data_IF_273264187413
#
_entry.id   IF_273264187413
#
_cell.length_a   1.000
_cell.length_b   1.000
_cell.length_c   1.000
_cell.angle_alpha   90.00
_cell.angle_beta   90.00
_cell.angle_gamma   90.00
#
_symmetry.space_group_name_H-M   'P 1'
#
loop_
_entity.id
_entity.type
_entity.pdbx_description
1 polymer ?
#
# COMPACT_ATOMS: atom_id res chain seq x y z
N UNK A 1 40.84 14.33 -33.23
CA UNK A 1 40.80 15.64 -32.22
C UNK A 1 39.41 16.47 -32.37
N UNK A 2 38.60 16.51 -33.65
CA UNK A 2 37.31 17.34 -33.70
C UNK A 2 37.04 17.11 -33.13
N UNK A 3 36.59 15.88 -32.07
CA UNK A 3 35.20 15.27 -31.20
C UNK A 3 35.23 15.92 -29.91
N UNK A 4 36.25 16.28 -29.47
CA UNK A 4 36.62 16.28 -27.58
C UNK A 4 36.44 17.70 -27.81
N UNK A 5 36.47 18.66 -28.36
CA UNK A 5 35.82 20.05 -28.40
C UNK A 5 34.99 20.49 -28.20
N UNK A 6 33.76 19.29 -29.50
CA UNK A 6 32.55 19.58 -29.16
C UNK A 6 31.86 19.11 -28.16
N UNK A 7 32.39 17.77 -27.34
CA UNK A 7 32.02 17.57 -26.16
C UNK A 7 32.21 18.81 -24.61
N UNK A 8 33.01 18.99 -24.76
CA UNK A 8 33.77 20.24 -23.86
C UNK A 8 32.71 21.89 -24.11
N UNK A 9 32.65 22.07 -25.27
CA UNK A 9 31.92 22.69 -25.59
C UNK A 9 30.42 22.24 -25.53
N UNK A 10 29.47 21.51 -25.58
CA UNK A 10 28.49 21.03 -25.13
C UNK A 10 27.80 20.71 -23.95
N UNK A 11 29.24 20.35 -22.97
CA UNK A 11 28.64 20.51 -21.77
C UNK A 11 28.82 21.85 -20.84
N UNK A 12 30.04 22.94 -21.23
CA UNK A 12 29.82 24.30 -21.21
C UNK A 12 28.82 24.86 -20.99
N UNK A 13 28.19 24.65 -22.17
CA UNK A 13 26.70 25.42 -22.91
C UNK A 13 25.55 24.58 -21.73
N UNK A 14 25.68 23.74 -21.48
CA UNK A 14 24.39 23.32 -20.65
C UNK A 14 24.90 22.79 -18.92
N UNK A 15 25.87 23.28 -18.67
CA UNK A 15 26.09 23.71 -17.71
C UNK A 15 25.45 25.11 -17.54
N UNK A 16 25.98 26.04 -18.34
CA UNK A 16 25.00 27.78 -18.02
C UNK A 16 23.85 27.58 -18.24
N UNK A 17 23.11 26.43 -18.96
CA UNK A 17 21.67 26.33 -18.62
C UNK A 17 21.22 25.69 -17.69
N UNK A 18 22.06 24.62 -16.63
CA UNK A 18 21.60 24.22 -15.49
C UNK A 18 21.71 25.53 -14.30
N UNK A 19 22.96 26.19 -14.33
CA UNK A 19 22.86 27.27 -13.80
C UNK A 19 21.69 28.25 -13.89
N UNK A 20 21.22 28.73 -14.58
CA UNK A 20 20.08 29.38 -14.53
C UNK A 20 19.06 29.09 -14.63
N UNK A 21 18.84 27.58 -14.75
CA UNK A 21 17.60 26.88 -14.13
C UNK A 21 17.41 26.20 -12.61
N UNK A 22 18.69 26.27 -11.68
CA UNK A 22 18.51 26.21 -10.80
C UNK A 22 18.30 27.76 -9.82
N UNK A 23 18.29 28.83 -10.40
CA UNK A 23 17.83 29.86 -9.84
C UNK A 23 16.42 30.22 -9.76
N UNK A 24 15.65 29.69 -10.61
CA UNK A 24 13.92 29.32 -10.73
C UNK A 24 13.11 28.72 -9.74
N UNK A 25 13.89 28.22 -8.81
CA UNK A 25 13.83 27.31 -7.41
C UNK A 25 12.60 28.27 -6.65
N UNK A 26 11.44 28.51 -7.07
CA UNK A 26 10.44 29.30 -5.51
C UNK A 26 9.83 28.02 -5.07
N UNK A 27 10.07 27.61 -3.65
CA UNK A 27 9.17 27.12 -2.89
C UNK A 27 9.05 27.99 -2.03
N UNK A 28 7.40 27.80 -1.91
CA UNK A 28 6.89 29.19 -0.82
C UNK A 28 7.47 29.18 0.60
N UNK A 29 8.47 27.83 1.05
CA UNK A 29 9.07 27.66 2.36
C UNK A 29 10.77 27.55 2.78
N UNK A 30 11.22 27.50 1.41
CA UNK A 30 12.99 27.49 1.53
C UNK A 30 13.58 28.88 1.32
N UNK A 31 14.60 28.92 1.60
CA UNK A 31 15.69 30.08 1.35
C UNK A 31 16.03 30.29 0.25
N UNK A 32 15.92 31.70 -0.31
CA UNK A 32 16.74 31.91 -2.01
C UNK A 32 18.17 31.06 -1.66
N UNK A 33 17.94 30.09 -2.80
CA UNK A 33 19.67 29.48 -3.34
C UNK A 33 20.35 30.56 -4.40
N UNK A 34 21.13 30.91 -3.14
CA UNK A 34 22.05 32.24 -3.86
C UNK A 34 23.07 31.87 -4.88
N UNK A 35 23.58 30.30 -4.53
CA UNK A 35 24.83 29.86 -5.89
C UNK A 35 24.07 28.12 -6.22
N UNK A 36 24.50 28.31 -7.29
CA UNK A 36 24.28 26.84 -8.14
C UNK A 36 25.06 25.99 -7.44
N UNK A 37 24.06 24.51 -6.96
CA UNK A 37 25.47 23.51 -6.30
C UNK A 37 26.32 22.72 -7.33
N UNK A 38 27.29 22.14 -6.74
CA UNK A 38 28.27 21.05 -7.90
C UNK A 38 27.33 20.11 -8.23
N UNK A 39 26.87 19.94 -9.26
CA UNK A 39 26.50 18.76 -10.36
C UNK A 39 27.82 17.83 -10.91
N UNK A 40 28.05 16.52 -10.05
CA UNK A 40 28.81 15.70 -10.85
C UNK A 40 28.35 15.15 -11.77
N UNK A 41 28.52 14.81 -13.12
CA UNK A 41 28.69 13.73 -14.43
C UNK A 41 28.41 12.80 -13.77
N UNK A 42 27.73 11.47 -13.97
CA UNK A 42 28.13 10.18 -13.76
C UNK A 42 27.55 9.38 -14.72
N UNK A 43 28.39 8.57 -14.98
CA UNK A 43 27.87 7.24 -16.36
C UNK A 43 28.34 7.69 -17.90
N UNK A 44 27.85 6.64 -18.48
CA UNK A 44 28.71 6.67 -20.29
C UNK A 44 27.66 6.26 -21.36
N UNK A 45 26.29 6.96 -20.60
CA UNK A 45 25.58 6.36 -21.43
C UNK A 45 25.12 7.77 -22.41
N UNK A 46 24.52 7.47 -23.54
CA UNK A 46 23.67 8.97 -24.55
C UNK A 46 23.26 9.85 -23.90
N UNK A 47 22.33 9.54 -22.32
CA UNK A 47 21.74 10.35 -22.05
C UNK A 47 22.74 10.93 -20.65
N UNK A 48 23.44 12.17 -20.79
CA UNK A 48 24.19 12.47 -19.53
C UNK A 48 23.53 12.95 -18.36
N UNK A 49 23.80 11.65 -16.92
CA UNK A 49 22.73 11.96 -16.29
C UNK A 49 24.47 12.66 -14.41
N UNK A 50 23.57 13.30 -13.88
CA UNK A 50 23.96 14.57 -13.13
C UNK A 50 23.86 14.30 -11.45
N UNK A 51 24.56 13.90 -11.24
CA UNK A 51 24.00 13.94 -9.51
C UNK A 51 24.94 15.11 -8.59
N UNK A 52 24.04 15.87 -7.79
CA UNK A 52 24.46 16.79 -6.75
C UNK A 52 23.97 16.91 -5.47
N UNK A 53 24.45 17.63 -4.47
CA UNK A 53 23.55 17.63 -3.26
C UNK A 53 22.96 18.97 -2.73
N UNK A 54 21.72 19.29 -2.08
CA UNK A 54 21.29 20.44 -1.57
C UNK A 54 21.15 20.59 -0.14
N UNK A 55 21.48 21.37 0.38
CA UNK A 55 20.98 21.66 2.02
C UNK A 55 19.60 21.39 1.87
N UNK A 56 18.76 20.24 2.51
CA UNK A 56 17.29 20.22 3.28
C UNK A 56 17.17 20.98 4.08
N UNK A 57 15.86 21.45 4.32
CA UNK A 57 15.35 22.24 5.73
C UNK A 57 15.87 22.43 7.07
N UNK A 58 16.06 20.65 7.14
CA UNK A 58 16.71 20.96 8.85
C UNK A 58 17.90 20.36 8.79
N UNK A 59 19.10 21.21 7.52
CA UNK A 59 20.85 20.91 7.51
C UNK A 59 20.99 19.68 6.81
N UNK A 60 20.17 18.85 6.68
CA UNK A 60 20.29 17.38 5.85
C UNK A 60 20.49 17.61 4.40
N UNK A 61 21.59 17.11 3.47
CA UNK A 61 21.66 17.44 2.23
C UNK A 61 20.80 16.01 1.44
N UNK A 62 20.21 16.74 1.13
CA UNK A 62 19.46 15.63 0.23
C UNK A 62 19.82 15.76 -1.28
N UNK A 63 20.19 14.28 -1.90
CA UNK A 63 20.91 14.03 -2.91
C UNK A 63 19.65 14.21 -3.97
N UNK A 64 19.83 15.12 -5.06
CA UNK A 64 19.46 15.28 -6.05
C UNK A 64 20.31 14.81 -7.44
N UNK A 65 19.42 13.98 -8.34
CA UNK A 65 19.74 13.38 -9.37
C UNK A 65 18.66 14.24 -10.75
N UNK A 66 19.66 14.25 -11.41
CA UNK A 66 18.77 15.20 -12.90
C UNK A 66 19.78 14.79 -13.98
N UNK A 67 18.40 14.48 -15.31
CA UNK A 67 18.55 13.50 -16.12
C UNK A 67 18.56 14.86 -17.23
N UNK A 68 19.28 15.44 -17.98
CA UNK A 68 18.50 16.00 -19.20
C UNK A 68 18.01 15.34 -20.58
N UNK A 69 16.70 15.24 -20.68
CA UNK A 69 15.96 14.87 -22.33
C UNK A 69 16.25 16.42 -23.10
N UNK A 70 17.06 15.76 -24.19
CA UNK A 70 16.62 16.82 -25.39
C UNK A 70 15.52 17.12 -25.73
N UNK A 71 14.28 18.02 -25.09
CA UNK A 71 13.18 18.10 -25.30
C UNK A 71 11.68 18.47 -24.61
N UNK A 72 11.65 17.63 -23.60
CA UNK A 72 10.88 18.74 -22.25
C UNK A 72 11.45 18.42 -20.92
N UNK A 73 11.53 19.57 -20.29
CA UNK A 73 12.09 19.50 -18.50
C UNK A 73 10.97 18.83 -17.60
N UNK A 74 11.30 17.41 -17.07
CA UNK A 74 10.06 17.82 -16.15
C UNK A 74 11.23 17.55 -14.70
N UNK A 75 11.16 17.64 -13.74
CA UNK A 75 11.55 17.45 -12.26
C UNK A 75 10.73 16.76 -11.71
N UNK A 76 11.04 16.16 -11.04
CA UNK A 76 10.82 14.70 -10.43
C UNK A 76 11.30 14.89 -8.58
N UNK A 77 10.72 15.36 -7.62
CA UNK A 77 11.42 15.66 -6.17
C UNK A 77 10.79 14.00 -5.94
N UNK A 78 11.83 13.24 -5.63
CA UNK A 78 11.55 11.96 -4.90
C UNK A 78 11.51 12.01 -3.66
N UNK A 79 10.25 12.71 -2.46
CA UNK A 79 10.12 12.16 -1.59
C UNK A 79 8.96 10.74 -2.34
N UNK A 80 8.92 9.37 -1.71
CA UNK A 80 8.47 7.97 -2.47
C UNK A 80 7.10 8.39 -1.86
N UNK A 81 6.38 9.50 -2.22
CA UNK A 81 4.50 9.00 -2.40
C UNK A 81 4.44 7.32 -2.60
N UNK A 82 4.25 6.31 -1.85
CA UNK A 82 4.16 5.01 -2.39
C UNK A 82 3.14 4.53 -3.28
N UNK A 83 2.98 4.42 -4.44
CA UNK A 83 2.62 3.31 -5.28
C UNK A 83 2.31 1.93 -4.60
N UNK A 84 1.27 1.65 -4.66
CA UNK A 84 0.53 0.47 -3.86
C UNK A 84 1.44 -0.55 -4.53
N UNK A 85 2.07 -1.70 -3.92
CA UNK A 85 2.16 -2.78 -5.00
C UNK A 85 2.29 -4.08 -3.92
N UNK A 86 1.93 -5.40 -4.72
CA UNK A 86 2.22 -6.67 -4.11
C UNK A 86 4.04 -6.57 -4.01
N UNK A 87 3.97 -7.02 -2.56
CA UNK A 87 5.11 -7.29 -1.96
C UNK A 87 5.69 -8.74 -1.72
N UNK A 88 5.18 -9.47 -1.76
CA UNK A 88 5.65 -11.33 -1.85
C UNK A 88 4.59 -12.23 -2.77
N UNK A 89 5.50 -13.37 -3.07
CA UNK A 89 4.44 -14.24 -3.42
C UNK A 89 4.84 -14.17 -5.46
N UNK A 90 3.82 -14.94 -6.00
CA UNK A 90 3.89 -14.79 -7.52
C UNK A 90 3.81 -13.59 -8.29
N UNK A 91 2.86 -12.91 -7.90
CA UNK A 91 2.60 -11.34 -8.35
C UNK A 91 3.83 -10.44 -7.68
N UNK A 92 4.55 -10.65 -6.88
CA UNK A 92 5.53 -9.71 -5.94
C UNK A 92 6.16 -8.87 -6.76
N UNK A 93 5.89 -7.35 -6.19
CA UNK A 93 6.35 -5.95 -6.96
C UNK A 93 5.10 -5.34 -7.94
N UNK A 94 4.27 -6.52 -8.45
CA UNK A 94 3.59 -5.60 -9.39
C UNK A 94 2.54 -4.16 -8.97
N UNK A 95 2.67 -3.45 -9.20
CA UNK A 95 1.91 -2.02 -8.83
C UNK A 95 0.40 -1.86 -9.10
N UNK A 96 0.04 -1.67 -8.23
CA UNK A 96 -1.09 -2.46 -8.35
C UNK A 96 -2.14 -0.59 -8.74
N UNK A 97 -3.55 -0.53 -9.03
CA UNK A 97 -4.64 0.86 -9.11
C UNK A 97 -4.77 1.03 -8.16
N UNK A 98 -4.80 2.22 -7.45
CA UNK A 98 -5.46 2.82 -6.31
C UNK A 98 -6.87 3.56 -6.93
N UNK A 99 -7.52 4.06 -5.56
CA UNK A 99 -8.75 4.63 -6.04
C UNK A 99 -8.25 5.59 -5.31
N UNK A 100 -8.96 7.01 -5.71
CA UNK A 100 -8.92 8.42 -5.29
C UNK A 100 -9.64 8.20 -4.01
N UNK A 101 -9.44 7.59 -2.62
CA UNK A 101 -10.34 8.05 -1.72
C UNK A 101 -9.32 8.52 -0.98
N UNK A 102 -10.01 9.91 -0.62
CA UNK A 102 -9.80 10.60 0.98
C UNK A 102 -9.73 10.08 2.15
N UNK A 103 -8.48 10.38 2.60
CA UNK A 103 -8.28 10.29 4.34
C UNK A 103 -8.30 9.06 5.05
N UNK A 104 -8.46 8.00 4.24
CA UNK A 104 -7.97 6.50 5.09
C UNK A 104 -6.92 6.02 4.89
N UNK A 105 -6.08 6.01 6.06
CA UNK A 105 -4.66 5.40 5.32
C UNK A 105 -4.79 3.89 5.85
N UNK A 106 -4.17 3.01 4.43
CA UNK A 106 -4.41 1.75 4.31
C UNK A 106 -3.20 1.06 5.29
N UNK A 107 -2.60 0.07 5.19
CA UNK A 107 -1.33 -0.22 5.76
C UNK A 107 -0.57 -0.11 5.32
N UNK A 108 0.56 0.70 5.61
CA UNK A 108 2.21 0.55 5.02
C UNK A 108 2.22 -0.81 4.45
N UNK A 109 3.27 -0.55 3.44
CA UNK A 109 4.48 -1.74 3.29
C UNK A 109 4.76 -2.34 4.00
N UNK A 110 5.34 -1.66 4.73
CA UNK A 110 6.18 -2.26 5.91
C UNK A 110 5.27 -3.17 6.97
N UNK A 111 4.03 -3.04 7.25
CA UNK A 111 2.89 -3.02 8.04
C UNK A 111 2.42 -4.34 7.59
N UNK A 112 2.28 -4.22 6.12
CA UNK A 112 1.96 -5.28 5.43
C UNK A 112 2.63 -6.59 5.00
N UNK A 113 3.96 -6.78 4.66
CA UNK A 113 5.06 -7.22 4.92
C UNK A 113 5.07 -8.19 6.41
N UNK A 114 4.93 -7.36 7.51
CA UNK A 114 5.28 -7.99 8.77
C UNK A 114 3.73 -8.98 8.62
N UNK A 115 2.63 -8.23 8.61
CA UNK A 115 1.84 -9.45 8.79
C UNK A 115 1.39 -10.29 7.61
N UNK A 116 1.66 -10.59 6.44
CA UNK A 116 1.88 -11.57 5.59
C UNK A 116 2.87 -11.99 6.00
N UNK A 117 4.21 -12.15 6.35
CA UNK A 117 4.99 -12.87 7.03
C UNK A 117 4.75 -14.07 8.21
N UNK A 118 3.71 -13.47 9.22
CA UNK A 118 3.08 -13.88 10.49
C UNK A 118 2.41 -14.84 9.72
N UNK A 119 1.66 -14.85 8.40
CA UNK A 119 -0.01 -15.50 7.63
C UNK A 119 1.01 -16.50 6.50
N UNK A 120 2.36 -16.51 6.17
CA UNK A 120 2.53 -16.77 5.24
C UNK A 120 2.49 -18.68 5.36
N UNK A 121 2.70 -19.22 6.60
CA UNK A 121 2.73 -20.70 6.82
C UNK A 121 0.96 -21.11 6.97
N UNK A 122 0.14 -19.84 6.85
CA UNK A 122 -1.27 -20.52 6.96
C UNK A 122 -1.81 -19.93 5.86
N UNK A 123 -1.41 -19.75 4.20
CA UNK A 123 -1.93 -19.19 3.31
C UNK A 123 -1.67 -20.59 2.36
N UNK A 124 -1.19 -21.35 2.27
CA UNK A 124 -1.16 -22.58 1.47
C UNK A 124 -2.79 -23.00 1.42
N UNK A 125 -3.38 -23.35 -0.29
CA UNK A 125 -4.79 -23.78 0.04
C UNK A 125 -5.73 -22.83 0.27
N UNK A 126 -5.36 -21.85 1.19
CA UNK A 126 -6.38 -20.85 2.35
C UNK A 126 -7.54 -20.42 1.50
N UNK A 127 -9.21 -20.51 2.02
CA UNK A 127 -10.31 -19.77 1.76
C UNK A 127 -9.59 -18.41 2.46
N UNK A 128 -9.67 -17.47 1.99
CA UNK A 128 -9.60 -16.23 2.43
C UNK A 128 -10.47 -14.93 2.30
N UNK A 129 -11.21 -14.13 3.44
CA UNK A 129 -12.15 -13.42 2.90
C UNK A 129 -11.59 -11.76 3.83
N UNK A 130 -11.85 -10.99 1.93
CA UNK A 130 -11.36 -9.31 2.52
C UNK A 130 -12.56 -8.70 2.51
N UNK A 131 -13.16 -8.13 3.85
CA UNK A 131 -14.10 -7.90 4.13
C UNK A 131 -14.32 -6.30 4.08
N UNK A 132 -13.32 -5.38 3.44
CA UNK A 132 -13.29 -4.32 3.50
C UNK A 132 -11.90 -4.18 2.26
N UNK A 133 -12.49 -4.50 0.92
CA UNK A 133 -11.12 -4.75 0.42
C UNK A 133 -10.78 -3.95 -0.12
N UNK A 134 -11.20 -2.62 -0.70
CA UNK A 134 -10.61 -0.78 -0.73
C UNK A 134 -9.94 -1.64 -2.50
N UNK A 135 -8.54 -0.95 -2.51
CA UNK A 135 -7.94 -1.29 -3.74
C UNK A 135 -7.69 -3.51 -4.07
N UNK A 136 -7.87 -4.26 -3.04
CA UNK A 136 -7.65 -5.84 -2.69
C UNK A 136 -6.08 -5.69 -2.64
N UNK A 137 -5.91 -4.95 -2.04
CA UNK A 137 -4.38 -5.01 -1.82
C UNK A 137 -3.85 -6.13 -0.93
N UNK A 138 -4.81 -6.21 0.13
CA UNK A 138 -4.89 -7.15 1.26
C UNK A 138 -4.58 -8.46 0.70
N UNK A 139 -5.97 -9.10 -0.02
CA UNK A 139 -6.61 -10.27 -0.51
C UNK A 139 -5.79 -10.85 -1.80
N UNK A 140 -5.08 -9.53 -2.61
CA UNK A 140 -4.32 -10.14 -3.97
C UNK A 140 -2.92 -10.60 -3.34
N UNK A 141 -2.50 -9.80 -1.98
CA UNK A 141 -1.45 -10.61 -1.41
C UNK A 141 -1.52 -11.46 -1.19
N UNK A 142 -2.43 -12.15 -0.28
CA UNK A 142 -2.92 -13.07 0.39
C UNK A 142 -2.47 -14.50 -0.96
N UNK A 143 -3.48 -13.82 -2.25
CA UNK A 143 -3.50 -14.85 -3.30
C UNK A 143 -2.27 -14.93 -4.01
N UNK A 144 -0.76 -13.68 -3.87
CA UNK A 144 0.18 -13.65 -4.26
C UNK A 144 0.91 -15.24 -3.48
N UNK A 145 0.56 -14.96 -2.67
CA UNK A 145 1.76 -15.80 -1.47
C UNK A 145 0.93 -17.19 -1.42
N UNK A 146 0.21 -17.79 -1.97
CA UNK A 146 -0.57 -19.10 -2.15
C UNK A 146 -1.86 -19.24 -1.64
N UNK A 147 -2.61 -18.41 -1.24
CA UNK A 147 -4.19 -18.80 -0.89
C UNK A 147 -4.47 -19.07 -2.07
N UNK A 148 -5.66 -20.30 -1.74
CA UNK A 148 -6.64 -20.84 -3.02
C UNK A 148 -7.56 -19.83 -3.89
N UNK A 149 -8.14 -19.23 -2.72
CA UNK A 149 -9.11 -17.82 -3.04
C UNK A 149 -9.31 -17.40 -2.24
N UNK A 150 -9.45 -16.03 -2.91
CA UNK A 150 -10.07 -14.61 -2.14
C UNK A 150 -11.38 -14.59 -2.71
N UNK A 151 -12.41 -13.92 -1.61
CA UNK A 151 -13.56 -13.38 -1.55
C UNK A 151 -13.26 -12.19 -1.21
N UNK A 152 -13.29 -10.69 -2.03
CA UNK A 152 -13.45 -9.33 -1.64
C UNK A 152 -14.74 -8.93 -1.28
N UNK A 153 -14.82 -8.04 -0.27
CA UNK A 153 -16.51 -7.49 -0.67
C UNK A 153 -15.61 -5.58 0.05
N UNK A 154 -16.42 -5.16 -0.92
CA UNK A 154 -16.93 -3.62 -0.66
C UNK A 154 -18.04 -2.97 -1.30
N UNK A 155 -18.30 -2.00 -0.54
CA UNK A 155 -19.33 -1.11 -0.99
C UNK A 155 -19.37 -0.17 -2.47
N UNK A 156 -18.64 0.08 -2.09
CA UNK A 156 -17.89 1.04 -3.51
C UNK A 156 -17.49 0.52 -4.50
N UNK A 157 -18.39 0.85 -5.90
CA UNK A 157 -18.28 0.08 -7.24
C UNK A 157 -16.87 0.60 -7.95
N UNK A 158 -16.40 1.97 -7.66
CA UNK A 158 -14.72 2.05 -7.71
C UNK A 158 -14.03 1.33 -7.29
N UNK A 159 -14.20 0.66 -6.16
CA UNK A 159 -13.23 -0.23 -5.20
C UNK A 159 -13.66 -1.36 -6.07
N UNK A 160 -14.98 -2.40 -6.20
CA UNK A 160 -14.98 -3.74 -6.96
C UNK A 160 -13.89 -3.43 -8.63
N UNK A 161 -14.68 -2.35 -9.03
CA UNK A 161 -14.26 -2.46 -10.86
C UNK A 161 -12.14 -2.19 -10.34
N UNK A 162 -11.70 -1.63 -9.44
CA UNK A 162 -10.39 -1.62 -9.58
C UNK A 162 -9.79 -2.69 -8.93
N UNK A 163 -10.37 -3.56 -7.68
CA UNK A 163 -10.05 -4.62 -7.50
C UNK A 163 -10.32 -6.00 -9.18
N UNK A 164 -11.25 -5.88 -9.56
CA UNK A 164 -10.92 -6.63 -10.91
C UNK A 164 -9.87 -6.36 -11.93
N UNK A 165 -9.72 -4.43 -11.84
CA UNK A 165 -8.34 -4.44 -12.66
C UNK A 165 -7.19 -5.13 -12.11
N UNK A 166 -7.11 -5.04 -10.75
CA UNK A 166 -5.70 -5.31 -10.32
C UNK A 166 -6.08 -7.29 -10.04
N UNK A 167 -6.55 -7.98 -10.16
CA UNK A 167 -6.73 -9.24 -10.45
C UNK A 167 -6.19 -9.54 -11.34
N UNK A 168 -6.82 -9.02 -13.06
CA UNK A 168 -5.87 -9.03 -13.89
C UNK A 168 -4.52 -8.68 -13.82
N UNK A 169 -4.25 -7.49 -13.84
CA UNK A 169 -2.96 -7.19 -13.74
C UNK A 169 -2.27 -8.17 -13.19
N UNK A 170 -2.65 -8.57 -11.54
CA UNK A 170 -1.45 -9.39 -11.21
C UNK A 170 -1.89 -11.00 -11.90
N UNK A 171 -3.17 -11.56 -13.09
CA UNK A 171 -2.93 -12.70 -13.21
C UNK A 171 -3.38 -13.59 -12.23
N UNK A 172 -4.40 -13.28 -11.22
CA UNK A 172 -5.24 -13.98 -9.99
C UNK A 172 -6.66 -13.83 -10.46
N UNK A 173 -7.36 -13.26 -11.55
CA UNK A 173 -8.31 -13.13 -11.40
C UNK A 173 -9.23 -14.58 -10.81
N UNK A 174 -8.90 -15.97 -11.79
CA UNK A 174 -9.38 -16.61 -11.89
C UNK A 174 -9.69 -17.42 -9.93
N UNK A 175 -8.83 -17.11 -9.11
CA UNK A 175 -8.72 -17.07 -8.03
C UNK A 175 -9.52 -16.38 -6.78
N UNK A 176 -9.86 -15.24 -7.63
CA UNK A 176 -10.90 -14.07 -6.86
C UNK A 176 -12.44 -14.01 -7.30
N UNK A 177 -13.14 -14.04 -6.03
CA UNK A 177 -14.05 -13.05 -6.32
C UNK A 177 -15.04 -11.65 -5.42
N UNK A 178 -15.56 -11.04 -6.29
CA UNK A 178 -16.13 -9.44 -6.06
C UNK A 178 -17.26 -9.72 -6.00
N UNK A 179 -17.28 -9.33 -4.37
CA UNK A 179 -19.11 -8.86 -4.01
C UNK A 179 -18.95 -7.01 -3.87
N UNK A 180 -19.53 -6.53 -4.87
CA UNK A 180 -19.82 -5.19 -4.35
C UNK A 180 -21.22 -5.20 -3.90
N UNK A 181 -21.14 -5.18 -2.11
CA UNK A 181 -22.28 -5.13 -1.39
C UNK A 181 -21.71 -4.34 0.52
N UNK A 182 -22.70 -4.37 0.94
CA UNK A 182 -22.46 -3.61 2.33
C UNK A 182 -22.33 -5.14 3.00
N UNK A 183 -20.85 -4.97 4.06
CA UNK A 183 -19.76 -5.91 5.00
C UNK A 183 -20.73 -6.69 5.43
N UNK A 184 -22.30 -6.51 6.15
CA UNK A 184 -23.32 -6.97 7.08
C UNK A 184 -24.03 -7.92 6.20
N UNK A 185 -24.63 -7.24 4.77
CA UNK A 185 -25.16 -8.05 4.05
C UNK A 185 -24.53 -8.91 3.34
N UNK A 186 -23.21 -8.86 2.47
CA UNK A 186 -22.53 -10.03 2.23
C UNK A 186 -21.66 -11.23 3.50
N UNK A 187 -21.83 -10.37 4.38
CA UNK A 187 -21.68 -11.77 5.60
C UNK A 187 -22.83 -12.81 5.43
N UNK A 188 -24.28 -12.22 5.46
CA UNK A 188 -25.17 -12.90 5.30
C UNK A 188 -25.40 -13.75 4.40
N UNK A 189 -25.16 -13.60 3.23
CA UNK A 189 -25.24 -14.01 2.00
C UNK A 189 -24.14 -15.28 1.76
N UNK A 190 -22.51 -14.78 2.46
CA UNK A 190 -21.64 -15.76 2.60
C UNK A 190 -22.01 -16.81 3.41
N UNK A 191 -22.87 -16.31 4.17
CA UNK A 191 -23.11 -17.89 5.67
C UNK A 191 -24.22 -18.26 4.99
N UNK A 192 -25.05 -17.93 4.43
CA UNK A 192 -26.12 -18.88 3.36
C UNK A 192 -25.49 -20.00 2.35
N UNK A 193 -24.23 -19.22 1.38
CA UNK A 193 -23.72 -19.65 1.03
C UNK A 193 -22.93 -21.07 1.23
N UNK A 194 -22.97 -20.93 2.47
CA UNK A 194 -21.86 -22.43 3.05
C UNK A 194 -20.55 -21.96 3.90
N UNK A 195 -20.06 -20.47 3.14
CA UNK A 195 -18.52 -20.15 3.03
C UNK A 195 -17.80 -20.30 4.33
N UNK A 196 -16.88 -21.03 4.44
CA UNK A 196 -16.11 -20.83 5.81
C UNK A 196 -14.58 -20.46 5.70
N UNK A 197 -14.08 -19.62 5.83
CA UNK A 197 -12.66 -18.98 5.37
C UNK A 197 -11.63 -19.50 6.23
N UNK A 198 -10.30 -19.92 6.20
CA UNK A 198 -9.55 -19.87 7.16
C UNK A 198 -8.48 -18.47 7.59
N UNK A 199 -8.69 -17.84 6.73
CA UNK A 199 -8.24 -16.42 6.93
C UNK A 199 -9.28 -15.21 6.69
N UNK A 200 -9.88 -14.73 7.78
CA UNK A 200 -10.76 -13.03 7.47
C UNK A 200 -9.52 -11.83 7.74
N UNK A 201 -9.09 -10.94 6.89
CA UNK A 201 -8.80 -9.98 6.61
C UNK A 201 -9.54 -8.75 6.58
N UNK A 202 -9.47 -7.80 7.56
CA UNK A 202 -10.50 -7.20 8.69
C UNK A 202 -9.49 -5.65 8.75
N UNK A 203 -9.86 -4.97 7.21
CA UNK A 203 -9.29 -3.19 7.27
C UNK A 203 -10.18 -2.31 7.36
N UNK A 204 -11.28 -2.14 8.64
CA UNK A 204 -12.08 -1.33 7.93
C UNK A 204 -11.91 0.43 8.09
N UNK A 205 -12.36 1.28 7.82
CA UNK A 205 -12.14 2.40 7.64
C UNK A 205 -12.38 3.14 9.04
N UNK A 206 -10.93 3.47 10.10
CA UNK A 206 -11.01 4.06 11.25
C UNK A 206 -12.25 4.75 12.21
N UNK A 207 -12.70 5.83 10.99
CA UNK A 207 -13.81 6.24 11.78
C UNK A 207 -15.43 5.16 12.10
N UNK A 208 -14.88 3.59 11.89
CA UNK A 208 -15.71 2.71 12.51
C UNK A 208 -15.26 1.92 13.87
N UNK A 209 -13.63 2.42 13.96
CA UNK A 209 -13.53 1.72 15.25
C UNK A 209 -13.76 2.43 16.21
N UNK A 210 -14.73 4.18 16.26
CA UNK A 210 -14.67 5.06 17.12
C UNK A 210 -16.11 5.08 17.53
N UNK A 211 -16.03 5.49 18.28
CA UNK A 211 -17.83 5.59 19.20
C UNK A 211 -18.51 6.71 18.20
N UNK A 212 -20.03 6.70 18.24
CA UNK A 212 -20.77 5.60 18.78
C UNK A 212 -20.90 4.35 17.40
N UNK A 213 -19.72 4.04 16.66
CA UNK A 213 -19.72 3.30 15.48
C UNK A 213 -19.16 2.03 15.70
N UNK A 214 -18.22 1.81 16.95
CA UNK A 214 -17.67 0.67 17.42
C UNK A 214 -18.60 -0.41 17.82
N UNK A 215 -19.38 -0.37 18.19
CA UNK A 215 -20.17 -1.36 18.68
C UNK A 215 -20.88 -2.34 17.65
N UNK A 216 -21.14 -1.40 16.37
CA UNK A 216 -21.83 -2.13 15.06
C UNK A 216 -20.70 -2.89 14.48
N UNK A 217 -19.19 -1.89 15.02
CA UNK A 217 -17.91 -3.28 13.75
C UNK A 217 -17.65 -4.65 14.42
N UNK A 218 -17.45 -4.23 16.17
CA UNK A 218 -17.49 -5.34 16.94
C UNK A 218 -18.39 -6.69 16.63
N UNK A 219 -20.20 -5.77 16.55
CA UNK A 219 -20.98 -6.87 16.13
C UNK A 219 -21.16 -7.55 14.77
N UNK A 220 -20.12 -6.77 14.00
CA UNK A 220 -19.58 -7.42 12.44
C UNK A 220 -19.27 -8.52 12.25
N UNK A 221 -17.98 -8.17 13.60
CA UNK A 221 -16.51 -9.04 13.27
C UNK A 221 -17.11 -10.33 14.34
N UNK A 222 -17.61 -10.10 15.42
CA UNK A 222 -18.14 -11.09 15.61
C UNK A 222 -19.54 -12.10 15.16
N UNK A 223 -19.87 -11.75 14.45
CA UNK A 223 -20.82 -12.06 13.32
C UNK A 223 -19.95 -12.57 12.55
N UNK A 224 -18.96 -12.29 11.87
CA UNK A 224 -18.06 -12.45 10.95
C UNK A 224 -17.52 -13.87 11.68
N UNK A 225 -17.06 -14.27 12.76
CA UNK A 225 -16.68 -15.28 13.49
C UNK A 225 -17.45 -16.11 13.81
N UNK A 226 -18.58 -16.14 14.40
CA UNK A 226 -19.45 -17.45 14.46
C UNK A 226 -19.59 -18.01 12.88
N UNK A 227 -19.91 -16.99 12.31
CA UNK A 227 -20.84 -17.64 10.71
C UNK A 227 -19.68 -17.72 9.97
N UNK A 228 -18.46 -17.66 9.44
CA UNK A 228 -18.09 -17.43 8.43
C UNK A 228 -16.87 -18.64 8.56
N UNK A 229 -16.18 -18.05 10.10
CA UNK A 229 -14.72 -18.46 10.55
C UNK A 229 -14.65 -20.14 10.30
N UNK A 230 -13.54 -20.74 9.80
CA UNK A 230 -12.76 -21.94 10.02
C UNK A 230 -12.98 -22.54 11.32
N UNK A 231 -13.20 -23.41 11.97
CA UNK A 231 -12.57 -23.92 13.31
C UNK A 231 -11.27 -23.27 13.65
N UNK A 232 -10.15 -23.52 12.76
CA UNK A 232 -8.83 -23.29 13.53
C UNK A 232 -8.41 -21.30 12.55
N UNK A 233 -9.48 -21.20 12.56
CA UNK A 233 -9.83 -19.65 11.42
C UNK A 233 -8.85 -18.61 11.86
N UNK A 234 -8.87 -17.78 11.55
CA UNK A 234 -8.03 -16.13 12.10
C UNK A 234 -8.32 -15.37 11.15
N UNK A 235 -9.10 -14.30 11.88
CA UNK A 235 -8.81 -13.04 11.70
C UNK A 235 -8.12 -12.12 12.47
N UNK A 236 -7.87 -11.37 10.97
CA UNK A 236 -6.88 -10.28 10.90
C UNK A 236 -7.57 -8.49 11.03
N UNK A 237 -7.19 -8.25 12.10
CA UNK A 237 -8.36 -6.99 12.54
C UNK A 237 -7.07 -6.38 12.28
N UNK A 238 -7.30 -4.94 11.77
CA UNK A 238 -6.00 -3.48 11.70
C UNK A 238 -7.16 -2.27 11.94
N UNK A 239 -6.55 -1.69 13.19
CA UNK A 239 -7.43 -0.99 14.11
C UNK A 239 -6.32 0.70 14.64
N UNK A 240 -6.72 1.84 14.89
CA UNK A 240 -5.74 2.97 15.35
C UNK A 240 -5.30 2.70 16.95
N UNK A 241 -6.52 2.14 17.27
CA UNK A 241 -6.25 1.99 19.60
C UNK A 241 -6.42 0.65 19.55
N UNK A 242 -6.21 0.38 20.80
CA UNK A 242 -6.32 -1.10 21.09
C UNK A 242 -8.05 -1.09 21.60
N UNK A 243 -8.94 -1.23 20.48
CA UNK A 243 -10.51 -1.31 20.73
C UNK A 243 -10.78 -2.87 20.33
N UNK A 244 -9.91 -3.87 20.31
CA UNK A 244 -10.06 -5.31 20.18
C UNK A 244 -10.62 -5.76 21.60
N UNK A 245 -10.66 -5.09 22.74
CA UNK A 245 -11.10 -5.49 24.31
C UNK A 245 -12.62 -5.74 23.98
N UNK A 246 -13.09 -5.27 23.34
CA UNK A 246 -14.62 -5.06 23.25
C UNK A 246 -15.12 -6.91 22.51
N UNK A 247 -14.03 -7.33 21.92
CA UNK A 247 -14.23 -8.39 21.08
C UNK A 247 -14.09 -9.68 22.13
N UNK A 248 -13.35 -9.63 23.20
CA UNK A 248 -12.90 -10.66 24.03
C UNK A 248 -14.25 -11.30 24.50
N UNK A 249 -15.33 -10.53 24.69
CA UNK A 249 -17.09 -10.72 24.94
C UNK A 249 -17.45 -11.56 24.00
N UNK A 250 -17.50 -11.74 22.99
CA UNK A 250 -17.79 -12.76 21.59
C UNK A 250 -17.19 -13.91 21.63
N UNK A 251 -16.22 -14.38 22.52
CA UNK A 251 -15.28 -15.85 22.54
C UNK A 251 -14.39 -15.14 21.29
N UNK A 252 -13.54 -14.14 20.72
CA UNK A 252 -12.60 -13.81 20.36
C UNK A 252 -11.38 -13.72 21.21
N UNK A 253 -10.49 -14.64 21.02
CA UNK A 253 -9.18 -14.42 21.56
C UNK A 253 -8.20 -13.77 20.78
N UNK A 254 -7.24 -12.91 21.39
CA UNK A 254 -6.07 -12.17 20.52
C UNK A 254 -5.10 -13.31 20.75
N UNK A 255 -4.35 -13.71 19.81
CA UNK A 255 -3.46 -14.81 19.62
C UNK A 255 -1.69 -14.24 19.43
N UNK A 256 -1.89 -12.91 18.72
CA UNK A 256 -0.91 -11.96 18.46
C UNK A 256 -1.03 -10.52 18.37
N UNK A 257 -0.68 -9.38 18.69
CA UNK A 257 -0.62 -8.13 18.25
C UNK A 257 0.30 -7.76 18.01
N UNK A 258 0.40 -6.91 17.00
CA UNK A 258 1.33 -6.04 16.68
C UNK A 258 1.30 -4.29 16.74
N UNK A 259 1.80 -3.89 17.53
CA UNK A 259 1.70 -2.52 16.86
C UNK A 259 3.18 -1.57 16.46
N UNK A 260 2.59 -0.64 15.87
CA UNK A 260 3.25 0.37 14.50
C UNK A 260 3.14 1.50 14.84
N UNK A 261 2.61 2.39 16.17
CA UNK A 261 2.72 3.21 16.66
C UNK A 261 1.14 3.19 16.65
N UNK A 262 0.31 4.12 15.43
CA UNK A 262 -0.73 4.29 15.01
C UNK A 262 -1.64 3.03 14.25
N UNK A 263 -0.94 2.13 13.91
CA UNK A 263 -1.46 0.91 13.60
C UNK A 263 -1.53 -0.79 14.14
N UNK A 264 -2.16 -0.96 14.83
CA UNK A 264 -2.42 -1.96 15.45
C UNK A 264 -2.84 -3.42 15.17
N UNK A 265 -2.30 -4.24 14.28
CA UNK A 265 -2.74 -5.75 13.88
C UNK A 265 -3.12 -6.62 15.15
N UNK A 266 -4.36 -6.49 15.03
CA UNK A 266 -4.49 -8.21 15.95
C UNK A 266 -5.09 -9.14 15.46
N UNK A 267 -4.56 -10.11 15.72
CA UNK A 267 -4.88 -11.67 15.23
C UNK A 267 -5.47 -12.46 16.45
N UNK A 268 -6.69 -12.63 15.90
CA UNK A 268 -7.75 -12.90 16.47
C UNK A 268 -8.25 -14.55 16.30
N UNK A 269 -8.58 -15.23 17.37
CA UNK A 269 -9.15 -16.51 16.58
C UNK A 269 -10.43 -16.90 18.00
N UNK A 270 -11.46 -17.66 17.12
CA UNK A 270 -12.80 -18.39 18.18
C UNK A 270 -12.74 -19.27 18.92
N UNK A 271 -12.73 -18.79 20.60
CA UNK A 271 -12.39 -19.60 21.30
C UNK A 271 -13.80 -20.82 20.75
N UNK A 272 -13.32 -22.35 21.27
CA UNK A 272 -13.93 -23.28 20.76
C UNK A 272 -14.14 -23.49 22.33
#
# INVERSE_FOLDING_TARGET
>A
MKNVRRLRTFAKFHRRRCAHVVRRIRTETAPKIRHSPPLRCVGHSTIPRFQGRIPGPTGAFVKIRVSLFVGKESWETKESEGIVRVIGGIAGSVPLYEVKAQTTRSMTDRVKMSVFSILDPLLGDAEVLDLFAGTGGLGIEALSRGARFCTFVDRDRTCARTIARNLDRTKLADRGRILERDSRAAVAQLAAEGLRADIVLFDPPFALGKPPRRIALERLIASVAERLLAPDGLIVYHHEQDTAGGLFASGLEPVDQRNYGRNIVTFLHLRT
#
